data_IF_661662473810
#
_entry.id   IF_661662473810
#
_cell.length_a   1.000
_cell.length_b   1.000
_cell.length_c   1.000
_cell.angle_alpha   90.00
_cell.angle_beta   90.00
_cell.angle_gamma   90.00
#
_symmetry.space_group_name_H-M   'P 1'
#
loop_
_entity.id
_entity.type
_entity.pdbx_description
1 polymer ?
#
# COMPACT_ATOMS: atom_id res chain seq x y z
N UNK A 1 9.66 -35.28 -6.77
CA UNK A 1 9.41 -34.16 -7.32
C UNK A 1 8.88 -33.12 -5.79
N UNK A 2 9.48 -32.01 -5.84
CA UNK A 2 8.85 -31.27 -4.79
C UNK A 2 7.48 -30.42 -5.25
N UNK A 3 6.43 -31.07 -4.52
CA UNK A 3 5.77 -30.35 -4.95
C UNK A 3 5.70 -28.52 -4.90
N UNK A 4 5.60 -27.85 -6.09
CA UNK A 4 6.04 -26.76 -6.16
C UNK A 4 4.53 -25.92 -5.63
N UNK A 5 4.39 -25.68 -4.31
CA UNK A 5 3.05 -24.94 -3.95
C UNK A 5 2.72 -23.48 -4.85
N UNK A 6 1.35 -23.10 -4.92
CA UNK A 6 1.42 -22.46 -6.19
C UNK A 6 1.73 -21.17 -5.99
N UNK A 7 2.88 -20.19 -6.50
CA UNK A 7 2.60 -19.16 -6.46
C UNK A 7 2.21 -17.94 -5.03
N UNK A 8 0.73 -18.00 -6.20
CA UNK A 8 -0.15 -16.84 -6.04
C UNK A 8 -0.41 -17.53 -4.06
N UNK A 9 -0.74 -18.70 -4.11
CA UNK A 9 -1.48 -18.85 -2.37
C UNK A 9 0.21 -18.69 -1.24
N UNK A 10 0.91 -18.16 -1.87
CA UNK A 10 2.19 -17.77 -0.84
C UNK A 10 2.64 -16.44 -0.77
N UNK A 11 1.62 -15.06 -0.91
CA UNK A 11 1.36 -13.82 -1.51
C UNK A 11 0.36 -13.56 -0.22
N UNK A 12 0.81 -12.97 0.65
CA UNK A 12 0.04 -12.27 1.42
C UNK A 12 0.19 -10.99 1.41
N UNK A 13 -0.81 -10.45 1.00
CA UNK A 13 -1.43 -8.82 0.97
C UNK A 13 -2.15 -8.54 1.82
N UNK A 14 -1.98 -7.32 2.62
CA UNK A 14 -3.09 -6.62 3.16
C UNK A 14 -2.66 -5.06 3.26
N UNK A 15 -3.76 -4.71 2.49
CA UNK A 15 -3.58 -3.07 2.22
C UNK A 15 -4.54 -2.50 3.58
N UNK A 16 -4.14 -1.04 4.20
CA UNK A 16 -5.19 -0.62 5.08
C UNK A 16 -4.76 0.60 4.45
N UNK A 17 -6.15 1.94 4.44
CA UNK A 17 -6.08 2.98 4.75
C UNK A 17 -6.52 3.89 5.99
N UNK A 18 -5.96 4.08 6.74
CA UNK A 18 -5.81 4.01 8.37
C UNK A 18 -6.47 5.38 8.21
N UNK A 19 -6.04 6.32 7.03
CA UNK A 19 -6.66 7.65 7.60
C UNK A 19 -6.89 8.04 6.09
N UNK A 20 -7.87 9.27 6.22
CA UNK A 20 -8.52 10.32 5.31
C UNK A 20 -8.58 11.64 5.20
N UNK A 21 -7.91 12.55 4.85
CA UNK A 21 -8.66 14.11 5.24
C UNK A 21 -8.83 14.45 4.03
N UNK A 22 -10.23 14.69 4.14
CA UNK A 22 -10.74 15.30 3.30
C UNK A 22 -10.14 17.15 2.90
N UNK A 23 -9.96 17.65 2.52
CA UNK A 23 -9.56 19.21 2.55
C UNK A 23 -11.26 20.06 2.37
N UNK A 24 -11.22 21.11 2.92
CA UNK A 24 -12.78 22.00 3.03
C UNK A 24 -12.88 22.05 1.56
N UNK A 25 -12.06 22.47 0.66
CA UNK A 25 -12.47 22.95 -0.56
C UNK A 25 -13.16 21.25 -1.28
N UNK A 26 -12.93 20.30 -0.65
CA UNK A 26 -13.38 19.05 -1.24
C UNK A 26 -12.88 18.62 -2.26
N UNK A 27 -11.90 19.08 -2.75
CA UNK A 27 -10.61 19.18 -4.24
C UNK A 27 -9.06 18.21 -3.74
N UNK A 28 -9.35 18.42 -2.83
CA UNK A 28 -7.80 17.52 -2.36
C UNK A 28 -8.33 16.24 -1.42
N UNK A 29 -7.30 15.21 -1.01
CA UNK A 29 -7.64 14.68 -0.02
C UNK A 29 -5.85 14.73 0.40
N UNK A 30 -5.75 13.94 1.54
CA UNK A 30 -4.57 13.40 2.44
C UNK A 30 -4.83 12.27 2.61
N UNK A 31 -4.40 11.06 1.89
CA UNK A 31 -4.74 9.52 2.44
C UNK A 31 -3.03 9.10 3.09
N UNK A 32 -3.47 8.04 4.07
CA UNK A 32 -2.40 7.01 4.54
C UNK A 32 -2.69 6.09 4.61
N UNK A 33 -1.57 5.76 3.91
CA UNK A 33 -1.93 3.95 3.54
C UNK A 33 -0.91 3.63 4.45
N UNK A 34 -1.20 1.82 4.27
CA UNK A 34 -0.27 1.12 5.08
C UNK A 34 -0.47 -0.68 4.54
N UNK A 35 0.22 -1.04 3.29
CA UNK A 35 0.60 -2.33 2.77
C UNK A 35 1.75 -3.25 3.31
N UNK A 36 1.13 -4.70 3.35
CA UNK A 36 1.84 -5.27 3.67
C UNK A 36 1.88 -6.54 2.66
N UNK A 37 3.49 -6.99 2.17
CA UNK A 37 3.72 -7.52 1.43
C UNK A 37 3.95 -8.66 1.82
N UNK A 38 4.11 -10.38 2.09
CA UNK A 38 4.51 -11.75 2.49
C UNK A 38 4.72 -12.36 0.97
N UNK A 39 6.06 -12.27 0.65
CA UNK A 39 6.38 -13.70 -0.11
C UNK A 39 7.10 -14.62 0.69
N UNK A 40 7.60 -15.97 0.21
CA UNK A 40 8.56 -16.86 0.76
C UNK A 40 10.12 -15.72 0.87
N UNK A 41 10.47 -15.67 2.31
CA UNK A 41 11.70 -15.71 2.58
C UNK A 41 11.33 -14.35 2.56
N UNK A 42 10.90 -12.88 2.61
CA UNK A 42 10.35 -11.92 2.84
C UNK A 42 9.47 -11.19 2.91
N UNK A 43 9.44 -10.20 3.70
CA UNK A 43 8.09 -9.42 4.37
C UNK A 43 8.55 -7.84 3.97
N UNK A 44 7.79 -7.04 3.23
CA UNK A 44 7.88 -5.86 2.82
C UNK A 44 6.69 -5.00 3.50
N UNK A 45 6.65 -4.15 4.55
CA UNK A 45 5.79 -3.11 4.98
C UNK A 45 5.71 -1.49 4.29
N UNK A 46 4.74 -1.22 3.63
CA UNK A 46 5.10 0.08 2.93
C UNK A 46 3.96 1.06 3.77
N UNK A 47 4.74 2.41 4.12
CA UNK A 47 3.82 3.27 4.51
C UNK A 47 3.96 4.85 3.59
N UNK A 48 2.57 5.25 3.64
CA UNK A 48 2.64 6.05 2.15
C UNK A 48 1.81 6.89 2.90
N UNK A 49 1.97 8.56 2.44
CA UNK A 49 1.78 9.83 2.26
C UNK A 49 1.20 10.37 1.62
N UNK A 50 -0.48 10.45 0.88
CA UNK A 50 -0.55 10.76 -0.34
C UNK A 50 -1.49 11.91 -0.75
N UNK A 51 -0.72 13.35 -1.21
CA UNK A 51 -2.05 14.07 -1.82
C UNK A 51 -2.61 13.46 -2.93
N UNK A 52 -3.97 13.74 -3.02
CA UNK A 52 -5.15 13.03 -3.82
C UNK A 52 -5.60 14.57 -4.66
N UNK A 53 -5.53 14.65 -5.78
CA UNK A 53 -6.49 15.79 -6.33
C UNK A 53 -7.56 15.24 -7.33
N UNK A 54 -8.84 15.47 -6.68
CA UNK A 54 -10.07 15.30 -7.79
C UNK A 54 -9.81 16.02 -8.73
N UNK A 55 -10.43 15.38 -10.18
CA UNK A 55 -10.68 15.86 -11.86
C UNK A 55 -11.90 15.23 -12.33
N UNK A 56 -12.15 15.41 -12.97
CA UNK A 56 -13.69 15.52 -13.12
C UNK A 56 -14.28 13.78 -13.17
N UNK A 57 -12.99 13.26 -13.87
CA UNK A 57 -13.48 11.53 -13.82
C UNK A 57 -12.01 11.10 -13.47
N UNK A 58 -11.41 11.56 -12.20
CA UNK A 58 -10.43 11.07 -11.76
C UNK A 58 -9.51 11.38 -10.57
N UNK A 59 -9.06 10.37 -10.08
CA UNK A 59 -8.46 11.15 -9.01
C UNK A 59 -6.91 11.11 -9.28
N UNK A 60 -5.35 12.37 -9.09
CA UNK A 60 -4.22 12.30 -9.54
C UNK A 60 -3.63 12.30 -7.93
N UNK A 61 -2.13 11.21 -8.23
CA UNK A 61 -1.77 11.33 -6.92
C UNK A 61 -0.61 12.86 -7.14
N UNK A 62 -0.78 14.01 -6.53
CA UNK A 62 0.06 14.95 -6.81
C UNK A 62 1.07 15.21 -6.27
N UNK A 63 1.39 14.40 -4.98
CA UNK A 63 2.36 14.30 -4.34
C UNK A 63 2.37 12.91 -3.27
N UNK A 64 3.58 12.20 -3.27
CA UNK A 64 3.47 10.96 -2.82
C UNK A 64 4.90 10.57 -1.98
N UNK A 65 4.78 10.89 -0.70
CA UNK A 65 5.74 10.00 0.25
C UNK A 65 5.55 9.29 1.07
N UNK A 66 6.99 7.92 1.26
CA UNK A 66 6.86 6.77 1.72
C UNK A 66 8.10 6.39 2.37
N UNK A 67 7.76 5.28 2.72
CA UNK A 67 9.14 4.59 3.76
C UNK A 67 8.69 2.74 3.26
N UNK A 68 9.40 2.29 2.87
CA UNK A 68 9.28 1.12 2.80
C UNK A 68 10.37 0.01 4.04
N UNK A 69 10.37 -1.08 4.79
CA UNK A 69 10.72 -1.47 5.77
C UNK A 69 10.59 -3.38 5.00
N UNK A 70 11.78 -3.73 4.80
CA UNK A 70 11.87 -4.92 4.02
C UNK A 70 12.97 -5.56 5.37
N UNK A 71 12.36 -6.83 5.45
CA UNK A 71 13.14 -7.98 6.07
C UNK A 71 12.53 -9.20 5.79
N UNK A 72 12.86 -10.61 6.63
CA UNK A 72 12.82 -11.55 6.45
C UNK A 72 11.31 -11.91 6.60
N UNK A 73 10.48 -12.78 6.11
CA UNK A 73 8.83 -14.00 6.64
C UNK A 73 9.29 -14.33 7.81
N UNK A 74 9.14 -14.23 8.77
CA UNK A 74 9.15 -15.18 10.00
C UNK A 74 8.34 -16.20 9.37
N UNK A 75 9.14 -17.61 9.74
CA UNK A 75 8.38 -19.06 9.69
C UNK A 75 7.26 -19.30 10.29
#
# INVERSE_FOLDING_TARGET
MSHVANPEELIDYKHSIPKIDIAADEHSAMVETRATLGLPGLRMTFRTRDKLIRKRWKTLIAHSEGTAWVGPAYQ
#
